data_IF_362730720748
#
_entry.id   IF_362730720748
#
_cell.length_a   1.000
_cell.length_b   1.000
_cell.length_c   1.000
_cell.angle_alpha   90.00
_cell.angle_beta   90.00
_cell.angle_gamma   90.00
#
_symmetry.space_group_name_H-M   'P 1'
#
loop_
_entity.id
_entity.type
_entity.pdbx_description
1 polymer ?
#
# COMPACT_ATOMS: atom_id res chain seq x y z
N UNK A 1 -18.82 -2.12 -7.17
CA UNK A 1 -18.51 -3.27 -6.37
C UNK A 1 -17.79 -3.18 -4.66
N UNK A 2 -16.70 -3.42 -4.93
CA UNK A 2 -16.17 -2.98 -3.67
C UNK A 2 -15.82 -1.60 -3.50
N UNK A 3 -16.24 -0.59 -4.19
CA UNK A 3 -15.66 1.05 -3.87
C UNK A 3 -16.92 1.35 -2.36
N UNK A 4 -17.56 0.64 -2.30
CA UNK A 4 -18.83 0.68 -0.64
C UNK A 4 -18.06 0.10 0.44
N UNK A 5 -17.43 -1.20 -0.05
CA UNK A 5 -17.17 -2.18 0.90
C UNK A 5 -15.99 -2.40 1.43
N UNK A 6 -15.97 -2.21 2.69
CA UNK A 6 -14.81 -1.88 3.35
C UNK A 6 -13.61 -2.87 4.08
N UNK A 7 -14.51 -4.14 3.24
CA UNK A 7 -13.39 -5.92 3.65
C UNK A 7 -13.72 -6.19 1.89
N UNK A 8 -13.42 -5.30 1.07
CA UNK A 8 -13.82 -6.00 -0.39
C UNK A 8 -12.29 -4.99 -1.28
N UNK A 9 -11.07 -6.08 -1.19
CA UNK A 9 -9.76 -5.93 -1.44
C UNK A 9 -10.10 -6.74 -2.80
N UNK A 10 -10.57 -7.74 -3.31
CA UNK A 10 -11.10 -8.48 -4.66
C UNK A 10 -12.74 -8.71 -4.74
N UNK A 11 -13.02 -8.73 -6.49
CA UNK A 11 -14.74 -9.32 -6.66
C UNK A 11 -13.93 -10.01 -7.64
N UNK A 12 -14.54 -11.20 -7.68
CA UNK A 12 -15.03 -12.20 -9.12
C UNK A 12 -16.46 -11.83 -9.43
N UNK A 13 -16.42 -11.52 -10.80
CA UNK A 13 -17.44 -11.57 -11.20
C UNK A 13 -17.36 -12.51 -12.20
N UNK A 14 -19.06 -13.28 -13.02
CA UNK A 14 -18.76 -14.16 -14.31
C UNK A 14 -20.41 -13.69 -14.86
N UNK A 15 -20.02 -13.61 -16.34
CA UNK A 15 -21.01 -13.14 -16.97
C UNK A 15 -22.42 -14.23 -16.71
N UNK A 16 -21.81 -15.28 -17.12
CA UNK A 16 -23.57 -16.38 -17.02
C UNK A 16 -22.88 -16.85 -15.90
N UNK A 17 -24.48 -16.94 -15.34
CA UNK A 17 -24.43 -17.72 -13.66
C UNK A 17 -25.08 -16.21 -12.87
N UNK A 18 -24.67 -15.30 -12.96
CA UNK A 18 -24.55 -13.31 -12.47
C UNK A 18 -23.98 -13.84 -10.94
N UNK A 19 -22.67 -14.51 -10.65
CA UNK A 19 -22.20 -14.53 -9.49
C UNK A 19 -21.27 -13.31 -9.43
N UNK A 20 -21.26 -13.06 -8.39
CA UNK A 20 -20.77 -12.02 -7.72
C UNK A 20 -19.75 -12.20 -6.14
N UNK A 21 -18.84 -13.17 -6.29
CA UNK A 21 -18.00 -13.28 -5.21
C UNK A 21 -17.05 -12.16 -4.55
N UNK A 22 -16.90 -11.35 -3.27
CA UNK A 22 -16.26 -10.72 -2.73
C UNK A 22 -15.23 -11.37 -1.57
N UNK A 23 -14.04 -10.63 -1.62
CA UNK A 23 -13.18 -11.54 -1.11
C UNK A 23 -12.47 -9.99 -0.08
N UNK A 24 -11.83 -10.13 0.90
CA UNK A 24 -11.09 -9.49 2.15
C UNK A 24 -9.55 -9.56 1.77
N UNK A 25 -9.42 -10.40 1.34
CA UNK A 25 -7.66 -10.94 0.27
C UNK A 25 -7.56 -10.09 -0.68
N UNK A 26 -6.48 -9.67 -0.88
CA UNK A 26 -5.52 -9.17 -1.91
C UNK A 26 -5.31 -10.22 -3.08
N UNK A 27 -5.61 -9.60 -4.54
CA UNK A 27 -5.72 -11.16 -5.00
C UNK A 27 -4.11 -11.65 -5.21
N UNK A 28 -3.20 -10.69 -4.51
CA UNK A 28 -1.55 -11.58 -4.40
C UNK A 28 -1.41 -12.59 -3.70
N UNK A 29 -2.83 -12.32 -2.36
CA UNK A 29 -2.53 -13.16 -1.61
C UNK A 29 -3.68 -14.72 -1.15
N UNK A 30 -4.54 -14.48 -2.39
CA UNK A 30 -5.14 -15.61 -3.34
C UNK A 30 -4.40 -16.81 -3.59
N UNK A 31 -4.15 -17.87 -2.64
CA UNK A 31 -3.85 -18.82 -3.62
C UNK A 31 -3.98 -19.23 -5.39
N UNK A 32 -3.51 -19.68 -6.19
CA UNK A 32 -3.38 -19.91 -7.19
C UNK A 32 -4.88 -20.99 -7.55
N UNK A 33 -4.52 -22.09 -6.74
CA UNK A 33 -5.58 -23.46 -6.56
C UNK A 33 -7.10 -22.82 -6.21
N UNK A 34 -7.29 -21.21 -6.00
CA UNK A 34 -8.38 -20.96 -5.67
C UNK A 34 -8.92 -20.01 -6.74
N UNK A 35 -8.03 -19.76 -7.87
CA UNK A 35 -8.09 -19.56 -8.75
C UNK A 35 -8.66 -20.52 -9.98
N UNK A 36 -9.73 -20.05 -10.96
CA UNK A 36 -10.05 -21.09 -12.29
C UNK A 36 -9.66 -19.68 -13.13
N UNK A 37 -9.29 -20.55 -14.19
CA UNK A 37 -9.34 -19.78 -15.55
C UNK A 37 -10.96 -20.65 -16.59
N UNK A 38 -10.86 -19.16 -16.27
CA UNK A 38 -13.00 -18.62 -17.28
C UNK A 38 -12.92 -17.70 -17.77
N UNK A 39 -13.15 -17.93 -19.48
CA UNK A 39 -13.12 -16.73 -19.86
C UNK A 39 -14.57 -15.37 -19.79
N UNK A 40 -15.30 -16.17 -19.27
CA UNK A 40 -16.78 -15.60 -18.37
C UNK A 40 -16.36 -14.73 -17.64
N UNK A 41 -15.43 -14.75 -16.58
CA UNK A 41 -15.51 -14.47 -15.51
C UNK A 41 -14.01 -13.61 -15.12
N UNK A 42 -14.22 -12.60 -14.64
CA UNK A 42 -12.93 -11.66 -14.39
C UNK A 42 -12.84 -11.68 -12.56
N UNK A 43 -11.69 -11.58 -12.35
CA UNK A 43 -11.65 -10.92 -11.00
C UNK A 43 -10.39 -9.52 -11.06
N UNK A 44 -11.14 -8.69 -10.24
CA UNK A 44 -10.34 -7.16 -9.69
C UNK A 44 -10.34 -7.17 -8.79
N UNK A 45 -9.22 -7.17 -8.48
CA UNK A 45 -8.23 -6.56 -7.15
C UNK A 45 -7.15 -5.32 -6.74
N UNK A 46 -7.37 -4.99 -5.44
CA UNK A 46 -6.53 -3.89 -5.16
C UNK A 46 -5.13 -4.14 -5.13
N UNK A 47 -4.05 -2.82 -5.22
CA UNK A 47 -2.53 -3.20 -5.30
C UNK A 47 -2.48 -2.72 -3.86
N UNK A 48 -1.59 -3.45 -3.19
CA UNK A 48 -1.27 -2.74 -2.11
C UNK A 48 -0.45 -1.60 -2.22
N UNK A 49 0.43 -0.97 -3.10
CA UNK A 49 0.94 0.05 -3.54
C UNK A 49 -0.30 1.45 -3.76
N UNK A 50 -1.62 0.98 -3.95
CA UNK A 50 -2.98 1.75 -3.72
C UNK A 50 -3.12 2.81 -2.86
N UNK A 51 -2.55 1.74 -1.66
CA UNK A 51 -2.78 2.86 -0.24
C UNK A 51 -1.76 3.47 -0.24
N UNK A 52 -1.03 4.08 -0.95
CA UNK A 52 0.62 4.86 -0.27
C UNK A 52 -0.09 5.94 -1.81
N UNK A 53 0.62 7.33 -1.09
CA UNK A 53 0.63 8.10 -2.02
C UNK A 53 2.44 8.37 -2.17
N UNK A 54 2.49 8.47 -3.48
CA UNK A 54 4.31 8.62 -3.91
C UNK A 54 4.87 10.17 -4.11
N UNK A 55 5.99 10.43 -3.26
CA UNK A 55 7.04 11.27 -3.36
C UNK A 55 7.76 11.11 -4.23
N UNK A 56 7.86 11.22 -5.50
CA UNK A 56 8.92 11.00 -6.38
C UNK A 56 10.33 11.56 -5.86
N UNK A 57 11.63 11.01 -6.41
CA UNK A 57 12.66 11.44 -6.07
C UNK A 57 12.96 11.87 -4.82
N UNK A 58 12.07 11.92 -3.23
CA UNK A 58 12.35 11.87 -1.98
C UNK A 58 12.83 10.60 -1.47
N UNK A 59 13.33 10.41 -0.70
CA UNK A 59 13.52 9.32 0.40
C UNK A 59 13.94 9.97 1.80
N UNK A 60 13.35 8.85 2.79
CA UNK A 60 13.75 9.50 4.08
C UNK A 60 15.48 9.27 4.45
N UNK A 61 15.79 10.39 5.26
CA UNK A 61 16.81 9.91 5.62
C UNK A 61 17.48 9.48 7.33
N UNK A 62 15.96 9.18 7.61
CA UNK A 62 16.11 8.15 8.48
C UNK A 62 16.89 6.58 8.83
N UNK A 63 16.99 6.14 10.57
CA UNK A 63 17.05 4.64 10.18
C UNK A 63 15.85 4.07 9.82
N UNK A 64 15.71 3.12 9.00
CA UNK A 64 14.74 2.53 8.51
C UNK A 64 14.63 1.36 9.78
N UNK A 65 13.72 0.99 9.95
CA UNK A 65 12.52 0.26 10.91
C UNK A 65 13.51 -0.98 9.85
N UNK A 66 13.10 -1.37 8.73
CA UNK A 66 13.86 -3.01 8.59
C UNK A 66 13.79 -2.39 6.66
N UNK A 67 15.19 -3.53 6.70
CA UNK A 67 15.72 -3.29 4.69
C UNK A 67 15.75 -4.44 3.99
N UNK A 68 14.87 -4.15 3.17
CA UNK A 68 13.85 -5.52 2.27
C UNK A 68 14.76 -5.45 0.81
N UNK A 69 14.96 -7.20 0.70
CA UNK A 69 15.55 -7.06 -0.79
C UNK A 69 14.62 -7.53 -1.25
N UNK A 70 13.35 -6.80 -1.44
CA UNK A 70 12.34 -6.49 -2.50
C UNK A 70 12.55 -5.91 -3.97
N UNK A 71 11.89 -6.25 -4.95
CA UNK A 71 12.56 -5.93 -6.33
C UNK A 71 11.31 -5.43 -6.97
N UNK A 72 10.08 -4.85 -6.01
CA UNK A 72 9.00 -4.03 -6.53
C UNK A 72 8.38 -3.75 -5.21
N UNK A 73 7.60 -2.57 -5.59
CA UNK A 73 6.86 -1.60 -5.30
C UNK A 73 5.83 -1.93 -4.61
N UNK A 74 5.39 -3.28 -5.04
CA UNK A 74 4.09 -3.71 -4.88
C UNK A 74 4.54 -4.49 -3.19
N UNK A 75 5.64 -5.79 -3.54
CA UNK A 75 6.47 -6.11 -2.54
C UNK A 75 6.70 -4.90 -0.95
N UNK A 76 7.41 -4.40 -1.63
CA UNK A 76 7.23 -3.51 -0.33
C UNK A 76 6.03 -3.04 0.48
N UNK A 77 5.06 -2.44 -0.57
CA UNK A 77 4.03 -1.97 0.24
C UNK A 77 2.88 -2.99 0.64
N UNK A 78 3.02 -4.16 0.21
CA UNK A 78 3.06 -5.58 0.66
C UNK A 78 3.13 -5.68 2.56
N UNK A 79 4.81 -6.16 2.56
CA UNK A 79 5.06 -6.07 3.92
C UNK A 79 4.60 -4.65 4.73
N UNK A 80 4.97 -3.51 4.12
CA UNK A 80 4.48 -2.34 4.83
C UNK A 80 3.01 -2.65 5.47
N UNK A 81 2.30 -2.85 4.39
CA UNK A 81 0.83 -3.12 4.73
C UNK A 81 0.65 -4.32 6.25
N UNK A 82 1.01 -5.47 5.93
CA UNK A 82 1.10 -6.49 6.43
C UNK A 82 2.51 -6.62 8.02
N UNK A 83 2.82 -5.48 8.18
CA UNK A 83 3.74 -5.89 9.33
C UNK A 83 2.52 -5.46 10.58
N UNK A 84 3.08 -6.39 11.68
CA UNK A 84 2.29 -6.57 12.86
C UNK A 84 3.15 -6.21 14.04
N UNK A 85 4.60 -6.43 13.84
CA UNK A 85 5.84 -6.03 14.92
C UNK A 85 5.81 -4.53 15.30
N UNK A 86 5.28 -4.05 14.07
CA UNK A 86 5.89 -2.56 14.32
C UNK A 86 4.06 -1.49 13.00
N UNK A 87 3.63 -0.28 13.67
CA UNK A 87 2.74 0.19 12.71
C UNK A 87 3.84 0.87 11.27
N UNK A 88 4.13 -0.16 10.27
CA UNK A 88 4.77 0.76 9.52
C UNK A 88 4.07 1.88 8.51
N UNK A 89 4.32 3.01 8.77
CA UNK A 89 3.82 4.44 7.91
C UNK A 89 4.26 5.08 6.69
N UNK A 90 5.16 4.46 6.12
CA UNK A 90 6.02 4.89 4.82
C UNK A 90 7.20 3.75 4.70
N UNK A 91 7.41 3.70 3.16
CA UNK A 91 8.59 2.99 2.48
C UNK A 91 9.28 4.00 1.67
N UNK A 92 10.37 3.61 1.88
CA UNK A 92 11.08 3.94 0.36
C UNK A 92 11.67 2.93 -0.59
N UNK A 93 11.45 2.75 -1.93
CA UNK A 93 11.72 2.15 -2.81
C UNK A 93 12.36 2.33 -4.06
N UNK A 94 13.81 1.83 -4.16
CA UNK A 94 14.80 2.00 -5.19
C UNK A 94 15.38 0.84 -5.71
N UNK A 95 14.35 0.95 -7.23
CA UNK A 95 14.50 -0.09 -8.25
C UNK A 95 15.82 -0.52 -8.39
N UNK A 96 17.06 0.42 -8.82
CA UNK A 96 18.37 0.19 -8.99
C UNK A 96 19.07 0.18 -7.67
N UNK A 97 19.07 0.29 -6.71
CA UNK A 97 19.85 -0.09 -5.24
C UNK A 97 19.35 -2.13 -5.11
N UNK A 98 20.71 -2.61 -5.29
CA UNK A 98 20.78 -4.31 -5.23
C UNK A 98 20.73 -4.79 -3.12
N UNK A 99 21.08 -3.60 -2.87
CA UNK A 99 21.32 -3.68 -1.32
C UNK A 99 20.30 -3.75 -0.36
N UNK A 100 19.21 -2.99 -0.86
CA UNK A 100 18.31 -2.03 -0.13
C UNK A 100 17.53 -0.98 -0.71
N UNK A 101 16.38 -2.02 -2.02
CA UNK A 101 15.77 -1.57 -2.48
C UNK A 101 14.42 -0.87 -1.88
N UNK A 102 14.08 -1.73 -0.35
CA UNK A 102 13.45 -1.53 -0.19
C UNK A 102 13.55 -1.08 1.47
N UNK A 103 13.24 -0.36 1.86
CA UNK A 103 13.26 0.60 3.60
C UNK A 103 11.85 0.97 4.15
N UNK A 104 11.55 0.53 5.28
CA UNK A 104 9.90 0.64 5.65
C UNK A 104 10.81 1.57 7.27
N UNK A 105 9.78 2.29 7.11
CA UNK A 105 9.46 3.04 8.03
C UNK A 105 8.47 3.38 9.05
N UNK A 106 8.61 3.47 10.37
CA UNK A 106 7.13 3.95 11.08
C UNK A 106 7.07 5.85 10.90
N UNK A 107 7.02 6.34 10.37
CA UNK A 107 7.30 7.86 10.31
C UNK A 107 6.48 7.89 8.79
N UNK A 108 5.55 9.28 9.02
CA UNK A 108 4.32 9.12 8.28
C UNK A 108 5.16 10.72 7.50
N UNK A 109 5.53 10.95 6.65
CA UNK A 109 5.89 11.84 5.69
C UNK A 109 5.24 12.60 4.62
N UNK A 110 5.01 13.90 4.49
CA UNK A 110 5.26 15.03 5.07
C UNK A 110 4.59 15.26 6.77
N UNK A 111 5.51 15.64 7.65
CA UNK A 111 5.17 15.79 9.00
C UNK A 111 4.54 17.45 8.88
N UNK A 112 3.16 17.81 9.44
CA UNK A 112 3.06 19.37 9.51
C UNK A 112 3.67 20.27 10.60
N UNK A 113 4.28 19.42 11.61
CA UNK A 113 5.06 19.91 12.91
C UNK A 113 6.51 19.54 12.74
N UNK A 114 7.37 19.07 12.19
CA UNK A 114 8.94 18.74 11.88
C UNK A 114 9.50 19.65 11.23
N UNK A 115 10.70 21.13 11.74
CA UNK A 115 11.30 21.62 10.59
C UNK A 115 12.05 20.91 9.61
N UNK A 116 12.92 19.57 10.29
CA UNK A 116 14.00 18.49 9.50
C UNK A 116 13.66 18.14 8.79
N UNK A 117 14.78 18.77 7.80
CA UNK A 117 14.65 18.38 6.32
C UNK A 117 15.59 16.53 6.78
N UNK A 118 14.41 16.05 6.28
CA UNK A 118 14.48 14.63 6.60
C UNK A 118 14.37 13.89 5.37
N UNK A 119 14.17 14.60 4.49
CA UNK A 119 13.85 13.91 3.11
C UNK A 119 15.24 14.53 2.25
N UNK A 120 15.54 13.12 2.01
CA UNK A 120 16.91 13.59 0.52
C UNK A 120 16.47 13.21 -0.60
N UNK A 121 17.01 13.83 -1.20
CA UNK A 121 16.57 13.79 -2.92
C UNK A 121 17.33 12.61 -3.39
N UNK A 122 16.57 11.62 -4.40
CA UNK A 122 17.34 10.55 -4.61
C UNK A 122 16.41 9.92 -6.60
N UNK A 123 16.90 10.92 -7.49
CA UNK A 123 16.34 10.20 -8.56
C UNK A 123 15.85 9.24 -9.26
N UNK A 124 16.11 8.47 -8.46
CA UNK A 124 16.14 6.60 -9.13
C UNK A 124 15.68 6.01 -7.79
N UNK A 125 14.87 7.02 -6.59
CA UNK A 125 14.13 6.18 -5.74
C UNK A 125 12.69 7.09 -5.44
N UNK A 126 11.90 6.50 -4.63
CA UNK A 126 10.70 7.51 -3.88
C UNK A 126 10.26 6.99 -2.83
N UNK A 127 9.81 7.57 -1.84
CA UNK A 127 9.38 7.46 -0.76
C UNK A 127 7.46 7.29 -0.78
N UNK A 128 6.77 6.35 -0.49
CA UNK A 128 5.74 6.10 -0.23
C UNK A 128 4.88 6.29 1.36
N UNK A 129 4.17 6.92 1.19
CA UNK A 129 3.71 7.07 2.65
C UNK A 129 1.96 7.05 2.89
N UNK A 130 1.52 6.25 3.99
CA UNK A 130 0.12 5.88 4.00
C UNK A 130 -0.59 6.59 3.64
N UNK A 131 -1.94 6.29 2.80
CA UNK A 131 -3.01 7.55 2.69
C UNK A 131 -3.88 7.70 3.61
N UNK A 132 -3.94 8.79 4.22
CA UNK A 132 -4.62 8.83 5.62
C UNK A 132 -6.35 8.41 5.11
N UNK A 133 -6.71 8.27 3.92
CA UNK A 133 -8.26 8.25 3.44
C UNK A 133 -8.07 6.51 3.33
N UNK A 134 -7.12 6.00 3.37
CA UNK A 134 -7.32 4.39 3.68
C UNK A 134 -7.33 3.87 5.10
N UNK A 135 -7.18 4.21 6.56
CA UNK A 135 -7.35 4.24 7.47
C UNK A 135 -7.94 5.19 8.45
N UNK A 136 -8.47 5.92 7.78
CA UNK A 136 -9.37 7.42 8.50
C UNK A 136 -10.03 8.04 7.38
N UNK A 137 -11.54 8.46 7.82
CA UNK A 137 -12.26 9.20 7.06
C UNK A 137 -11.93 10.92 7.11
N UNK A 138 -11.76 11.71 6.26
CA UNK A 138 -11.59 12.85 6.85
C UNK A 138 -12.68 13.54 6.50
N UNK A 139 -13.10 13.89 7.74
CA UNK A 139 -14.36 14.77 7.79
C UNK A 139 -13.93 16.27 7.76
N UNK A 140 -14.01 16.80 6.49
CA UNK A 140 -13.26 18.47 6.54
C UNK A 140 -14.26 19.30 7.33
N UNK A 141 -14.27 20.75 7.73
CA UNK A 141 -15.06 20.76 8.74
C UNK A 141 -15.68 20.98 9.68
N UNK A 142 -15.38 20.03 10.62
CA UNK A 142 -16.02 19.00 11.59
C UNK A 142 -14.66 19.08 13.15
N UNK A 143 -15.55 18.94 13.88
CA UNK A 143 -14.91 19.22 15.40
C UNK A 143 -15.57 17.99 16.18
N UNK A 144 -14.75 17.18 16.90
CA UNK A 144 -15.46 16.13 17.92
C UNK A 144 -15.34 16.75 18.92
N UNK A 145 -17.10 16.53 19.63
CA UNK A 145 -17.30 17.34 20.84
C UNK A 145 -17.05 16.78 22.30
N UNK A 146 -16.80 15.58 22.18
CA UNK A 146 -16.80 14.37 23.21
C UNK A 146 -18.05 13.35 22.94
#
# INVERSE_FOLDING_TARGET
VCLDFKDCETASNCVNGGECIVSSDFGEDIAKDNMEDNYLCIIVTRKYADLFNRSPGNILSLTAQEVLKLDSVEKCARACHKSTSYQCLSFDYCPQSKDAPCKLHTEHYPKTKTRENVKVRDTNCGNYFRKFSTEFMKYPNKRYLG
#
